data_IF_623452156930
#
_entry.id   IF_623452156930
#
_cell.length_a   1.000
_cell.length_b   1.000
_cell.length_c   1.000
_cell.angle_alpha   90.00
_cell.angle_beta   90.00
_cell.angle_gamma   90.00
#
_symmetry.space_group_name_H-M   'P 1'
#
loop_
_entity.id
_entity.type
_entity.pdbx_description
1 polymer ?
#
# COMPACT_ATOMS: atom_id res chain seq x y z
N UNK A 1 7.80 33.70 14.10
CA UNK A 1 7.04 32.97 14.87
C UNK A 1 7.51 31.35 13.29
N UNK A 2 8.36 30.62 14.06
CA UNK A 2 8.83 29.35 12.95
C UNK A 2 7.29 28.88 12.56
N UNK A 3 7.20 28.65 11.72
CA UNK A 3 6.35 27.98 11.22
C UNK A 3 6.87 26.43 11.88
N UNK A 4 6.06 25.66 12.49
CA UNK A 4 6.63 24.46 12.59
C UNK A 4 5.74 23.28 11.94
N UNK A 5 5.39 23.49 10.33
CA UNK A 5 4.36 22.69 9.57
C UNK A 5 5.26 21.79 8.77
N UNK A 6 6.41 21.72 8.99
CA UNK A 6 7.47 20.36 8.55
C UNK A 6 7.77 19.26 8.58
N UNK A 7 7.30 18.92 9.57
CA UNK A 7 7.17 17.99 10.44
C UNK A 7 6.31 16.54 10.07
N UNK A 8 5.35 16.73 8.74
CA UNK A 8 3.96 15.41 8.42
C UNK A 8 4.56 14.18 7.55
N UNK A 9 6.42 14.78 7.25
CA UNK A 9 6.35 13.43 6.97
C UNK A 9 7.31 12.44 7.68
N UNK A 10 7.33 11.14 7.69
CA UNK A 10 8.44 10.04 8.23
C UNK A 10 8.98 8.89 7.43
N UNK A 11 10.32 8.55 8.03
CA UNK A 11 10.72 7.36 7.41
C UNK A 11 9.36 6.07 7.78
N UNK A 12 9.31 5.21 6.66
CA UNK A 12 8.33 4.15 6.85
C UNK A 12 8.25 3.31 5.62
N UNK A 13 7.49 2.60 5.06
CA UNK A 13 7.06 1.49 4.47
C UNK A 13 6.12 2.15 3.83
N UNK A 14 6.18 1.45 2.30
CA UNK A 14 4.87 1.61 1.56
C UNK A 14 5.01 0.10 1.26
N UNK A 15 3.64 -0.60 0.68
CA UNK A 15 3.26 -1.97 0.76
C UNK A 15 2.21 -1.94 -0.33
N UNK A 16 2.31 -2.77 -1.60
CA UNK A 16 1.67 -3.48 -2.31
C UNK A 16 1.19 -4.80 -1.55
N UNK A 17 -0.27 -5.35 -1.43
CA UNK A 17 -0.81 -6.71 -0.81
C UNK A 17 -2.11 -6.68 -2.16
N UNK A 18 -1.96 -7.78 -2.31
CA UNK A 18 -3.24 -8.92 -2.72
C UNK A 18 -3.85 -8.96 -2.04
N UNK A 19 -5.43 -9.36 -2.10
CA UNK A 19 -6.33 -10.05 -1.59
C UNK A 19 -6.47 -11.32 -2.57
N UNK A 20 -5.85 -12.22 -2.38
CA UNK A 20 -6.04 -13.35 -3.13
C UNK A 20 -7.88 -13.94 -3.29
N UNK A 21 -7.49 -14.71 -4.58
CA UNK A 21 -8.76 -14.72 -5.14
C UNK A 21 -9.84 -13.81 -5.79
N UNK A 22 -9.46 -12.58 -5.74
CA UNK A 22 -10.02 -11.85 -6.66
C UNK A 22 -8.76 -10.60 -6.92
N UNK A 23 -9.28 -9.62 -7.62
CA UNK A 23 -8.92 -8.56 -8.69
C UNK A 23 -9.06 -7.39 -7.67
N UNK A 24 -8.44 -7.41 -6.66
CA UNK A 24 -8.33 -6.58 -5.78
C UNK A 24 -6.65 -6.11 -5.08
N UNK A 25 -6.35 -5.07 -5.07
CA UNK A 25 -4.81 -4.84 -4.41
C UNK A 25 -5.12 -3.51 -3.69
N UNK A 26 -4.27 -3.44 -2.30
CA UNK A 26 -4.04 -2.58 -1.68
C UNK A 26 -2.78 -2.10 -1.71
N UNK A 27 -2.34 -0.39 -1.70
CA UNK A 27 -1.87 0.16 -1.44
C UNK A 27 -1.78 0.89 -0.16
N UNK A 28 -0.99 0.93 0.99
CA UNK A 28 -0.70 1.07 2.27
C UNK A 28 0.50 1.17 2.61
N UNK A 29 0.29 1.98 3.90
CA UNK A 29 1.60 2.64 4.58
C UNK A 29 2.13 1.51 6.12
N UNK A 30 3.24 2.08 6.21
CA UNK A 30 3.54 1.31 7.69
C UNK A 30 4.86 2.36 8.28
N UNK A 31 4.81 2.72 9.42
CA UNK A 31 5.80 3.08 9.86
C UNK A 31 6.74 2.04 11.15
N UNK A 32 6.25 1.03 10.71
CA UNK A 32 6.38 0.13 11.92
C UNK A 32 7.29 -1.43 10.19
N UNK A 33 7.78 -2.54 11.10
CA UNK A 33 7.56 -3.96 10.02
C UNK A 33 6.67 -4.06 8.93
N UNK A 34 6.60 -4.56 7.69
CA UNK A 34 5.78 -4.86 6.70
C UNK A 34 4.92 -5.95 7.02
N UNK A 35 6.10 -6.91 7.70
CA UNK A 35 5.79 -8.25 8.22
C UNK A 35 4.43 -8.12 9.37
N UNK A 36 4.84 -7.28 10.30
CA UNK A 36 4.19 -7.68 11.03
C UNK A 36 2.43 -6.30 11.13
N UNK A 37 2.45 -5.86 10.04
CA UNK A 37 1.59 -5.18 9.66
C UNK A 37 0.73 -6.27 8.51
N UNK A 38 1.24 -6.61 8.00
CA UNK A 38 0.68 -7.52 7.20
C UNK A 38 0.14 -8.70 7.67
N UNK A 39 0.49 -9.32 9.22
CA UNK A 39 0.23 -10.07 9.83
C UNK A 39 -1.03 -9.72 10.66
N UNK A 40 -1.46 -8.58 11.10
CA UNK A 40 -2.89 -7.75 11.29
C UNK A 40 -3.74 -7.96 10.61
N UNK A 41 -3.29 -7.24 9.43
CA UNK A 41 -4.13 -7.62 8.23
C UNK A 41 -5.17 -8.65 8.16
N UNK A 42 -3.95 -9.37 8.02
CA UNK A 42 -4.46 -11.34 7.29
C UNK A 42 -5.26 -11.75 8.43
N UNK A 43 -5.06 -11.35 9.55
CA UNK A 43 -5.72 -11.76 11.13
C UNK A 43 -7.16 -11.46 11.15
N UNK A 44 -7.73 -10.24 10.89
CA UNK A 44 -8.52 -8.99 11.77
C UNK A 44 -9.78 -8.43 10.53
N UNK A 45 -8.62 -8.19 9.20
CA UNK A 45 -9.30 -7.10 8.58
C UNK A 45 -9.64 -7.74 6.96
N UNK A 46 -9.26 -9.00 6.69
CA UNK A 46 -9.49 -9.43 5.04
C UNK A 46 -10.80 -10.80 5.43
N UNK A 47 -11.49 -10.67 4.81
CA UNK A 47 -12.52 -11.92 4.53
C UNK A 47 -11.38 -13.00 3.44
N UNK A 48 -10.24 -12.57 2.68
CA UNK A 48 -9.34 -13.33 2.12
C UNK A 48 -8.33 -13.41 2.09
N UNK A 49 -7.30 -14.60 1.89
CA UNK A 49 -6.00 -14.57 2.12
C UNK A 49 -5.43 -13.36 1.66
N UNK A 50 -4.07 -12.65 2.57
CA UNK A 50 -3.64 -11.28 1.91
C UNK A 50 -2.11 -12.30 1.39
N UNK A 51 -1.65 -11.69 0.42
CA UNK A 51 -0.31 -11.64 -0.08
C UNK A 51 1.06 -10.76 -0.28
N UNK A 52 1.79 -10.25 0.20
CA UNK A 52 2.82 -9.27 0.06
C UNK A 52 2.98 -9.53 -1.70
N UNK A 53 2.72 -8.41 -2.56
CA UNK A 53 3.25 -8.40 -3.95
C UNK A 53 4.96 -7.60 -3.88
N UNK A 54 5.01 -6.43 -2.89
CA UNK A 54 5.88 -5.79 -2.75
C UNK A 54 6.06 -4.86 -1.74
N UNK A 55 7.11 -4.21 -1.58
CA UNK A 55 7.36 -3.17 -0.66
C UNK A 55 8.66 -2.86 -0.48
N UNK A 56 8.38 -1.23 -0.26
CA UNK A 56 9.87 -0.40 -0.55
C UNK A 56 9.96 0.52 0.91
N UNK A 57 10.77 0.70 1.43
CA UNK A 57 11.46 1.94 2.12
C UNK A 57 11.32 3.25 1.83
N UNK A 58 10.70 4.37 2.49
CA UNK A 58 11.10 5.84 1.75
C UNK A 58 11.18 6.42 3.14
N UNK A 59 11.52 7.95 3.16
CA UNK A 59 11.75 8.90 4.09
C UNK A 59 10.56 9.73 4.71
N UNK A 60 9.47 9.46 3.34
CA UNK A 60 8.11 10.40 3.25
C UNK A 60 7.39 9.51 2.99
N UNK A 61 7.02 8.89 3.84
CA UNK A 61 6.06 7.72 3.81
C UNK A 61 4.68 8.09 3.35
N UNK A 62 4.01 9.41 4.18
CA UNK A 62 2.83 10.04 3.78
C UNK A 62 2.70 10.63 2.14
N UNK A 63 3.80 11.32 1.88
CA UNK A 63 3.61 11.88 0.58
C UNK A 63 3.70 10.79 -0.44
N UNK A 64 4.45 10.18 -0.12
CA UNK A 64 4.80 8.83 -1.34
C UNK A 64 3.72 7.93 -1.36
N UNK A 65 2.99 7.53 -0.40
CA UNK A 65 1.62 6.69 -0.50
C UNK A 65 0.48 7.86 -1.00
N UNK A 66 0.39 9.06 -0.90
CA UNK A 66 -0.50 9.96 -1.79
C UNK A 66 -0.50 9.64 -2.99
N UNK A 67 0.60 10.10 -3.55
CA UNK A 67 1.70 10.29 -4.84
C UNK A 67 0.82 9.02 -5.82
N UNK A 68 1.27 7.39 -5.15
CA UNK A 68 0.95 6.24 -5.30
C UNK A 68 -0.31 6.30 -5.80
N UNK A 69 -1.39 6.38 -4.69
CA UNK A 69 -2.55 6.71 -4.62
C UNK A 69 -3.37 7.78 -5.57
N UNK A 70 -2.97 8.73 -5.96
CA UNK A 70 -3.33 9.76 -6.88
C UNK A 70 -2.66 9.20 -8.52
N UNK A 71 -1.25 8.33 -8.95
CA UNK A 71 -1.09 8.18 -9.66
C UNK A 71 -1.65 6.54 -10.21
N UNK A 72 -2.63 5.68 -9.29
CA UNK A 72 -3.53 4.53 -9.93
C UNK A 72 -4.70 4.87 -9.57
N UNK A 73 -4.96 6.49 -9.20
CA UNK A 73 -6.41 6.99 -9.29
C UNK A 73 -7.82 6.67 -9.85
N UNK A 74 -7.23 5.66 -11.16
CA UNK A 74 -8.05 5.53 -12.44
C UNK A 74 -8.51 3.63 -12.16
N UNK A 75 -7.39 3.21 -11.44
CA UNK A 75 -7.65 1.63 -11.08
C UNK A 75 -8.31 2.03 -9.49
N UNK A 76 -8.71 2.91 -8.83
CA UNK A 76 -8.95 2.73 -7.37
C UNK A 76 -10.45 2.55 -7.52
N UNK A 77 -10.68 1.51 -6.81
CA UNK A 77 -12.20 0.94 -6.50
C UNK A 77 -12.90 1.44 -5.47
N UNK A 78 -12.13 1.44 -4.49
CA UNK A 78 -13.03 1.67 -3.19
C UNK A 78 -11.65 2.03 -2.07
N UNK A 79 -11.83 3.63 -1.40
CA UNK A 79 -10.37 3.94 -0.14
C UNK A 79 -9.40 3.50 -1.18
N UNK A 80 -8.39 2.26 -0.04
CA UNK A 80 -7.17 2.13 -0.24
C UNK A 80 -7.14 0.73 -1.51
N UNK A 81 -8.03 0.03 -1.87
CA UNK A 81 -8.26 -0.49 -2.91
C UNK A 81 -8.25 -0.69 -4.49
N UNK A 82 -7.42 -1.04 -4.75
CA UNK A 82 -7.15 -0.81 -6.46
C UNK A 82 -7.81 -2.53 -7.10
N UNK A 83 -8.31 -1.94 -8.51
CA UNK A 83 -8.29 -2.91 -9.37
C UNK A 83 -7.09 -3.67 -10.19
N UNK A 84 -7.22 -4.91 -10.42
CA UNK A 84 -6.32 -5.62 -11.66
C UNK A 84 -5.20 -4.72 -12.24
N UNK A 85 -4.43 -3.97 -11.86
CA UNK A 85 -3.33 -3.74 -12.67
C UNK A 85 -2.86 -4.25 -13.65
N UNK A 86 -3.32 -3.97 -14.84
CA UNK A 86 -2.98 -4.90 -16.28
C UNK A 86 -1.24 -5.15 -16.16
N UNK A 87 -0.57 -5.10 -15.04
CA UNK A 87 0.64 -4.99 -15.52
C UNK A 87 1.52 -6.09 -14.48
N UNK A 88 0.66 -6.85 -13.55
CA UNK A 88 1.01 -7.75 -12.90
C UNK A 88 0.97 -9.52 -13.59
N UNK A 89 0.52 -9.44 -14.20
CA UNK A 89 -0.51 -10.71 -15.53
C UNK A 89 1.10 -10.56 -16.37
N UNK A 90 2.14 -9.99 -16.67
CA UNK A 90 3.03 -10.07 -17.68
C UNK A 90 4.51 -10.93 -17.35
N UNK A 91 4.51 -11.06 -16.08
CA UNK A 91 5.64 -12.29 -15.58
C UNK A 91 5.90 -13.24 -14.85
N UNK A 92 4.44 -13.96 -15.39
CA UNK A 92 4.08 -15.34 -15.16
C UNK A 92 4.76 -15.97 -16.15
N UNK A 93 6.07 -16.17 -17.14
CA UNK A 93 6.14 -16.91 -17.93
C UNK A 93 7.69 -17.50 -17.74
#
# INVERSE_FOLDING_TARGET
MFDDSHYRNKPGYIYLIHAQETDRYKIGLTTRSVEARFAELNSSQSPYPLEIIDWFETDNVTDDEEYLHEKFADYRVHGEWFGAIRWLETDAR
#
